data_IF_957741404910
#
_entry.id   IF_957741404910
#
_cell.length_a   1.000
_cell.length_b   1.000
_cell.length_c   1.000
_cell.angle_alpha   90.00
_cell.angle_beta   90.00
_cell.angle_gamma   90.00
#
_symmetry.space_group_name_H-M   'P 1'
#
loop_
_entity.id
_entity.type
_entity.pdbx_description
1 polymer ?
#
# COMPACT_ATOMS: atom_id res chain seq x y z
N UNK A 1 -15.64 9.70 16.42
CA UNK A 1 -14.29 9.06 16.37
C UNK A 1 -14.72 7.97 15.65
N UNK A 2 -15.15 7.20 14.70
CA UNK A 2 -15.44 6.21 14.06
C UNK A 2 -14.57 5.24 14.47
N UNK A 3 -15.14 3.95 15.07
CA UNK A 3 -14.73 2.53 15.19
C UNK A 3 -14.30 2.32 13.93
N UNK A 4 -12.87 1.64 13.76
CA UNK A 4 -13.14 0.80 12.83
C UNK A 4 -12.67 -0.69 13.22
N UNK A 5 -13.79 -1.41 13.33
CA UNK A 5 -14.16 -2.49 13.97
C UNK A 5 -13.69 -3.56 13.16
N UNK A 6 -12.99 -3.71 11.81
CA UNK A 6 -12.22 -4.73 11.13
C UNK A 6 -10.80 -4.19 11.37
N UNK A 7 -10.78 -3.06 11.97
CA UNK A 7 -8.86 -2.97 12.11
C UNK A 7 -8.04 -3.89 12.17
N UNK A 8 -7.84 -5.12 12.86
CA UNK A 8 -7.12 -6.32 12.97
C UNK A 8 -6.54 -6.82 11.55
N UNK A 9 -8.11 -7.25 11.19
CA UNK A 9 -8.38 -7.95 10.13
C UNK A 9 -7.65 -6.89 8.73
N UNK A 10 -8.16 -5.85 8.54
CA UNK A 10 -7.49 -5.02 7.53
C UNK A 10 -6.30 -5.02 7.52
N UNK A 11 -5.54 -4.84 8.76
CA UNK A 11 -4.25 -4.72 8.68
C UNK A 11 -3.25 -5.68 8.47
N UNK A 12 -4.12 -7.14 8.56
CA UNK A 12 -3.48 -8.82 8.55
C UNK A 12 -3.72 -8.60 7.13
N UNK A 13 -4.82 -8.02 6.29
CA UNK A 13 -5.05 -8.52 4.60
C UNK A 13 -4.03 -7.20 4.08
N UNK A 14 -3.69 -6.09 4.88
CA UNK A 14 -2.92 -5.29 3.82
C UNK A 14 -0.95 -5.71 4.19
N UNK A 15 -0.88 -6.17 5.22
CA UNK A 15 0.49 -6.65 5.57
C UNK A 15 0.65 -8.27 4.45
N UNK A 16 -0.50 -8.86 3.88
CA UNK A 16 0.21 -9.73 3.02
C UNK A 16 0.02 -9.08 1.40
N UNK A 17 -0.40 -7.62 1.36
CA UNK A 17 0.26 -7.41 0.00
C UNK A 17 1.16 -6.71 -0.01
N UNK A 18 1.69 -6.15 1.34
CA UNK A 18 2.74 -5.54 1.25
C UNK A 18 4.15 -6.56 1.08
N UNK A 19 4.06 -7.98 1.93
CA UNK A 19 4.76 -9.11 1.86
C UNK A 19 4.70 -10.12 0.56
N UNK A 20 4.01 -9.98 -0.54
CA UNK A 20 3.93 -10.48 -1.37
C UNK A 20 4.69 -9.64 -2.44
N UNK A 21 4.84 -8.15 -2.14
CA UNK A 21 4.75 -7.18 -2.91
C UNK A 21 6.75 -7.31 -2.84
N UNK A 22 6.96 -7.09 -1.80
CA UNK A 22 8.85 -7.37 -1.04
C UNK A 22 9.26 -8.43 -1.75
N UNK A 23 8.15 -9.78 -1.62
CA UNK A 23 9.08 -11.02 -1.86
C UNK A 23 9.00 -11.19 -3.67
N UNK A 24 8.24 -10.48 -4.67
CA UNK A 24 7.97 -9.82 -5.69
C UNK A 24 8.86 -9.23 -6.43
N UNK A 25 9.97 -7.79 -5.56
CA UNK A 25 10.72 -7.29 -5.82
C UNK A 25 12.03 -7.82 -5.65
N UNK A 26 12.15 -8.93 -4.71
CA UNK A 26 13.34 -9.30 -3.73
C UNK A 26 14.07 -8.71 -2.72
N UNK A 27 12.93 -7.82 -2.11
CA UNK A 27 13.71 -6.98 -0.81
C UNK A 27 12.92 -8.20 -0.10
N UNK A 28 13.10 -8.88 0.91
CA UNK A 28 12.09 -10.09 1.78
C UNK A 28 12.37 -8.93 3.05
N UNK A 29 13.41 -8.01 3.49
CA UNK A 29 14.13 -8.03 4.55
C UNK A 29 14.26 -6.41 4.66
N UNK A 30 13.45 -5.69 3.72
CA UNK A 30 13.88 -4.44 3.30
C UNK A 30 12.00 -3.66 3.49
N UNK A 31 11.69 -2.91 3.91
CA UNK A 31 10.49 -2.01 3.59
C UNK A 31 10.33 -2.24 2.16
N UNK A 32 9.16 -1.61 2.20
CA UNK A 32 8.63 -1.62 0.46
C UNK A 32 8.47 0.27 0.27
N UNK A 33 8.27 0.58 -0.76
CA UNK A 33 8.57 2.04 -0.69
C UNK A 33 6.73 2.49 -1.08
N UNK A 34 6.45 3.12 -0.74
CA UNK A 34 4.64 3.87 -1.21
C UNK A 34 4.55 4.19 -2.52
N UNK A 35 5.81 4.85 -2.75
CA UNK A 35 5.65 5.29 -4.42
C UNK A 35 7.36 4.67 -4.99
N UNK A 36 7.63 4.22 -6.26
CA UNK A 36 8.71 3.71 -7.07
C UNK A 36 8.75 5.45 -8.23
N UNK A 37 10.01 5.01 -8.24
CA UNK A 37 10.54 5.87 -9.96
C UNK A 37 10.72 5.06 -11.04
N UNK A 38 9.90 5.20 -11.65
CA UNK A 38 9.84 4.16 -13.38
C UNK A 38 10.17 4.99 -14.46
N UNK A 39 11.48 4.47 -14.87
CA UNK A 39 12.07 5.15 -15.81
C UNK A 39 11.44 4.90 -17.30
N UNK A 40 11.07 5.86 -18.18
CA UNK A 40 10.69 5.64 -19.63
C UNK A 40 11.74 6.23 -20.08
N UNK A 41 12.50 4.87 -21.15
CA UNK A 41 13.92 5.48 -21.15
C UNK A 41 13.60 5.81 -23.00
N UNK A 42 12.62 5.61 -23.83
CA UNK A 42 12.34 5.91 -24.75
C UNK A 42 11.88 7.55 -24.95
N UNK A 43 11.38 7.86 -23.46
CA UNK A 43 10.91 8.96 -23.37
C UNK A 43 12.06 10.06 -22.61
N UNK A 44 12.72 9.41 -22.49
CA UNK A 44 14.03 10.46 -21.52
C UNK A 44 13.47 10.40 -20.15
N UNK A 45 12.32 9.90 -19.80
CA UNK A 45 11.72 10.33 -18.74
C UNK A 45 11.71 9.40 -17.33
N UNK A 46 11.56 10.27 -16.11
CA UNK A 46 11.63 9.87 -14.70
C UNK A 46 10.47 10.10 -14.03
N UNK A 47 9.19 9.12 -13.64
CA UNK A 47 8.05 9.39 -13.05
C UNK A 47 7.81 8.44 -12.10
N UNK A 48 7.51 9.19 -10.91
CA UNK A 48 7.02 9.16 -9.45
C UNK A 48 5.50 8.43 -9.60
N UNK A 49 5.77 7.21 -9.38
CA UNK A 49 4.35 6.46 -9.58
C UNK A 49 4.02 5.61 -8.04
N UNK A 50 2.55 5.85 -7.17
CA UNK A 50 2.38 4.82 -6.45
C UNK A 50 2.96 3.36 -6.75
N UNK A 51 3.36 2.67 -5.98
CA UNK A 51 3.40 1.44 -6.34
C UNK A 51 2.38 0.42 -5.98
N UNK A 52 2.49 -0.94 -7.19
CA UNK A 52 1.67 -1.76 -7.52
C UNK A 52 0.94 -2.30 -6.45
N UNK A 53 1.68 -2.40 -5.27
CA UNK A 53 0.79 -3.08 -4.07
C UNK A 53 0.11 -1.82 -3.30
N UNK A 54 0.23 -0.62 -3.37
CA UNK A 54 -0.55 0.45 -2.59
C UNK A 54 -1.71 0.56 -4.25
N UNK A 55 -2.09 0.20 -4.79
CA UNK A 55 -2.94 0.01 -5.76
C UNK A 55 -3.64 -1.50 -5.76
N UNK A 56 -3.23 -2.74 -5.76
CA UNK A 56 -3.57 -3.60 -5.22
C UNK A 56 -4.90 -3.74 -4.06
N UNK A 57 -3.88 -3.34 -2.81
CA UNK A 57 -4.68 -3.03 -1.53
C UNK A 57 -5.87 -1.73 -1.53
N UNK A 58 -6.21 -0.76 -2.36
CA UNK A 58 -6.79 0.03 -2.38
C UNK A 58 -7.81 -0.39 -3.18
N UNK A 59 -7.79 -1.21 -4.22
CA UNK A 59 -8.71 -1.89 -4.98
C UNK A 59 -9.82 -2.84 -4.20
N UNK A 60 -8.79 -3.54 -3.32
CA UNK A 60 -9.32 -4.76 -2.69
C UNK A 60 -10.16 -3.79 -1.48
N UNK A 61 -9.79 -2.68 -0.71
CA UNK A 61 -10.86 -2.50 0.20
C UNK A 61 -11.89 -1.66 -0.77
N UNK A 62 -11.72 -0.97 -1.68
CA UNK A 62 -13.00 -0.42 -2.54
C UNK A 62 -13.65 -1.41 -2.70
N UNK A 63 -13.52 -2.75 -3.14
CA UNK A 63 -14.53 -3.71 -3.35
C UNK A 63 -15.16 -4.15 -2.28
N UNK A 64 -14.73 -4.26 -1.35
CA UNK A 64 -14.55 -4.98 0.25
C UNK A 64 -15.71 -3.91 0.94
N UNK A 65 -15.58 -2.67 0.70
CA UNK A 65 -16.41 -1.66 1.68
C UNK A 65 -16.62 -0.66 0.68
N UNK A 66 -17.02 -0.57 -0.73
CA UNK A 66 -17.68 0.43 -1.39
C UNK A 66 -16.50 1.35 -1.49
N UNK A 67 -16.44 2.61 -2.79
CA UNK A 67 -15.54 3.31 -3.36
C UNK A 67 -15.27 4.19 -1.87
N UNK A 68 -15.95 5.27 -1.67
CA UNK A 68 -16.06 6.00 -0.36
C UNK A 68 -14.85 5.84 0.93
N UNK A 69 -15.45 4.51 1.68
CA UNK A 69 -15.09 3.80 2.44
C UNK A 69 -13.72 2.91 2.69
N UNK A 70 -13.50 2.43 1.04
CA UNK A 70 -12.79 1.66 1.17
C UNK A 70 -11.26 2.56 0.78
N UNK A 71 -11.43 3.63 -0.15
CA UNK A 71 -10.24 5.39 0.15
C UNK A 71 -10.07 5.41 1.63
N UNK A 72 -11.20 5.61 2.78
CA UNK A 72 -10.95 5.99 4.16
C UNK A 72 -9.91 4.60 4.38
N UNK A 73 -10.26 3.60 4.55
CA UNK A 73 -9.86 2.40 5.39
C UNK A 73 -8.45 1.96 4.38
N UNK A 74 -8.21 2.57 3.25
CA UNK A 74 -7.05 2.52 2.46
C UNK A 74 -5.78 3.39 3.26
N UNK A 75 -6.30 4.62 3.31
CA UNK A 75 -5.32 6.27 3.76
C UNK A 75 -5.58 5.59 5.43
N UNK A 76 -6.21 5.07 5.94
CA UNK A 76 -5.99 4.99 7.52
C UNK A 76 -4.95 3.80 7.83
N UNK A 77 -4.94 2.57 6.70
CA UNK A 77 -3.83 1.36 6.69
C UNK A 77 -2.67 2.35 6.74
N UNK A 78 -1.99 3.17 5.38
CA UNK A 78 -1.12 4.02 4.75
C UNK A 78 -0.40 4.50 5.97
N UNK A 79 -1.61 5.42 6.30
CA UNK A 79 -0.90 6.19 7.43
C UNK A 79 -0.86 5.80 8.96
N UNK A 80 -0.90 4.41 8.99
CA UNK A 80 -0.92 3.62 10.30
C UNK A 80 0.95 3.45 10.08
N UNK A 81 1.25 2.75 8.89
CA UNK A 81 2.19 1.72 8.57
C UNK A 81 3.68 3.17 8.25
N UNK A 82 2.86 4.50 7.98
CA UNK A 82 4.03 5.35 7.93
C UNK A 82 4.23 5.71 9.33
N UNK A 83 3.41 6.16 9.93
CA UNK A 83 4.04 7.11 11.16
C UNK A 83 4.16 6.18 12.32
N UNK A 84 4.07 5.16 12.09
CA UNK A 84 4.69 3.65 13.33
C UNK A 84 5.93 3.04 12.81
N UNK A 85 6.80 3.77 11.48
CA UNK A 85 7.92 3.38 11.21
C UNK A 85 8.04 1.78 11.13
N UNK A 86 7.08 1.02 11.12
CA UNK A 86 7.13 -0.12 10.28
C UNK A 86 6.65 -0.26 9.09
N UNK A 87 7.50 -0.21 8.01
CA UNK A 87 7.75 -0.97 6.93
C UNK A 87 7.87 -0.15 5.32
N UNK A 88 7.77 0.50 5.59
CA UNK A 88 8.07 1.86 4.55
C UNK A 88 9.55 2.81 4.67
N UNK A 89 10.57 2.02 3.97
CA UNK A 89 12.09 2.84 4.11
C UNK A 89 11.76 3.54 2.35
#
# INVERSE_FOLDING_TARGET
MSSWPTKHKDLKVAKSFIDGYAQYVGRQSEGVGLFEVVADIAKKSLELKLSPWVIAMTLHFQKIYGNEQGEVISRKILSLYFTQGQTIH
#
